data_IF_564403802040
#
_entry.id   IF_564403802040
#
_cell.length_a   1.000
_cell.length_b   1.000
_cell.length_c   1.000
_cell.angle_alpha   90.00
_cell.angle_beta   90.00
_cell.angle_gamma   90.00
#
_symmetry.space_group_name_H-M   'P 1'
#
loop_
_entity.id
_entity.type
_entity.pdbx_description
1 polymer ?
#
# COMPACT_ATOMS: atom_id res chain seq x y z
N UNK A 1 -1.89 3.72 14.80
CA UNK A 1 -2.14 3.49 13.98
C UNK A 1 -2.26 4.17 12.20
N UNK A 2 -1.64 3.73 11.31
CA UNK A 2 -1.13 4.49 9.86
C UNK A 2 -2.75 5.05 9.48
N UNK A 3 -2.14 6.02 8.73
CA UNK A 3 -3.48 6.59 7.94
C UNK A 3 -2.61 6.81 6.74
N UNK A 4 -3.46 6.63 5.20
CA UNK A 4 -2.41 6.60 3.99
C UNK A 4 -3.78 6.28 2.74
N UNK A 5 -3.20 6.75 1.81
CA UNK A 5 -3.64 6.94 0.46
C UNK A 5 -2.81 6.71 -0.99
N UNK A 6 -2.97 5.64 -0.81
CA UNK A 6 -1.27 5.15 -1.84
C UNK A 6 -1.89 4.43 -2.99
N UNK A 7 -0.89 4.20 -4.09
CA UNK A 7 -0.88 2.82 -4.97
C UNK A 7 0.32 2.26 -4.11
N UNK A 8 0.52 1.08 -4.46
CA UNK A 8 1.22 0.03 -4.02
C UNK A 8 1.54 -0.76 -5.37
N UNK A 9 2.68 -0.73 -5.52
CA UNK A 9 2.98 -1.32 -6.98
C UNK A 9 4.32 -2.58 -6.52
N UNK A 10 4.61 -3.15 -7.45
CA UNK A 10 5.90 -4.08 -7.42
C UNK A 10 7.30 -3.23 -7.47
N UNK A 11 8.34 -3.50 -6.94
CA UNK A 11 9.77 -2.47 -6.91
C UNK A 11 10.09 -2.23 -7.80
N UNK A 12 10.19 -0.92 -8.88
CA UNK A 12 10.31 -1.25 -10.22
C UNK A 12 11.77 -1.29 -10.27
N UNK A 13 12.55 -2.18 -10.73
CA UNK A 13 13.61 -2.42 -11.28
C UNK A 13 14.85 -1.37 -11.51
N UNK A 14 14.11 -0.43 -12.56
CA UNK A 14 15.04 0.91 -13.13
C UNK A 14 14.88 2.06 -11.86
N UNK A 15 14.33 1.96 -10.97
CA UNK A 15 14.31 3.09 -9.97
C UNK A 15 15.26 3.45 -9.39
N UNK A 16 15.52 5.09 -9.57
CA UNK A 16 16.64 5.22 -8.86
C UNK A 16 16.10 6.07 -7.88
N UNK A 17 16.93 6.83 -6.79
CA UNK A 17 17.01 7.49 -5.75
C UNK A 17 17.10 8.98 -6.22
N UNK A 18 15.30 9.07 -6.04
CA UNK A 18 14.98 10.82 -5.82
C UNK A 18 15.20 11.50 -5.24
N UNK A 19 15.03 13.31 -5.18
CA UNK A 19 15.24 14.38 -3.73
C UNK A 19 14.43 13.69 -2.45
N UNK A 20 14.99 14.08 -1.70
CA UNK A 20 14.01 14.20 -0.29
C UNK A 20 13.29 15.57 -0.58
N UNK A 21 11.95 14.96 0.26
CA UNK A 21 10.79 15.53 0.61
C UNK A 21 10.50 16.13 1.64
N UNK A 22 9.76 17.25 1.93
CA UNK A 22 9.27 17.29 3.13
C UNK A 22 8.01 17.21 3.14
N UNK A 23 7.55 15.74 3.99
CA UNK A 23 5.93 15.46 4.41
C UNK A 23 5.76 15.31 5.82
N UNK A 24 4.53 15.76 6.17
CA UNK A 24 4.28 15.86 7.23
C UNK A 24 5.56 16.12 8.42
N UNK A 25 5.83 17.30 7.94
CA UNK A 25 7.24 17.34 9.10
C UNK A 25 8.44 16.57 9.19
N UNK A 26 8.42 15.55 7.69
CA UNK A 26 9.52 14.81 7.86
C UNK A 26 10.43 14.81 6.58
N UNK A 27 11.73 14.45 6.59
CA UNK A 27 12.43 14.09 5.29
C UNK A 27 12.52 13.32 4.88
N UNK A 28 12.20 13.33 4.02
CA UNK A 28 11.49 11.55 3.27
C UNK A 28 12.32 11.51 1.62
N UNK A 29 13.00 10.25 1.79
CA UNK A 29 13.69 10.21 0.83
C UNK A 29 12.77 9.56 -0.59
N UNK A 30 13.05 10.04 -1.91
CA UNK A 30 11.71 9.74 -3.27
C UNK A 30 12.76 8.56 -4.05
N UNK A 31 11.55 8.42 -4.92
CA UNK A 31 12.19 7.56 -6.16
C UNK A 31 11.39 8.02 -7.20
N UNK A 32 12.63 7.96 -8.25
CA UNK A 32 12.17 9.18 -9.67
C UNK A 32 12.31 7.12 -10.29
N UNK A 33 12.14 7.67 -12.27
CA UNK A 33 12.94 7.23 -13.05
C UNK A 33 14.37 7.62 -13.28
N UNK A 34 14.89 6.82 -13.85
CA UNK A 34 16.26 7.25 -14.65
C UNK A 34 16.17 8.57 -15.47
N UNK A 35 14.88 9.00 -16.17
CA UNK A 35 14.70 10.19 -17.05
C UNK A 35 14.04 11.17 -16.33
N UNK A 36 13.98 10.88 -14.95
CA UNK A 36 13.32 12.15 -14.08
C UNK A 36 11.54 11.84 -13.89
N UNK A 37 11.01 12.25 -12.98
CA UNK A 37 9.47 12.04 -12.88
C UNK A 37 9.74 10.37 -12.31
N UNK A 38 8.19 10.18 -11.90
CA UNK A 38 8.01 8.91 -11.10
C UNK A 38 8.31 8.10 -11.49
N UNK A 39 8.79 6.76 -10.95
CA UNK A 39 9.07 5.55 -11.66
C UNK A 39 8.42 5.03 -12.44
N UNK A 40 8.76 4.32 -13.54
CA UNK A 40 7.72 3.56 -14.26
C UNK A 40 7.74 1.81 -14.00
N UNK A 41 5.92 2.36 -13.46
CA UNK A 41 5.34 0.66 -12.87
C UNK A 41 5.04 0.16 -13.83
N UNK A 42 6.31 -0.61 -14.69
CA UNK A 42 5.70 -1.82 -15.52
C UNK A 42 5.86 -3.32 -15.07
N UNK A 43 6.62 -3.10 -13.60
CA UNK A 43 6.35 -4.69 -12.79
C UNK A 43 5.66 -5.05 -12.48
N UNK A 44 5.10 -6.50 -12.87
CA UNK A 44 3.53 -7.02 -12.33
C UNK A 44 3.95 -7.67 -11.06
N UNK A 45 2.93 -7.23 -9.71
CA UNK A 45 3.16 -7.78 -8.71
C UNK A 45 2.83 -9.81 -9.14
N UNK A 46 3.99 -10.55 -8.08
CA UNK A 46 3.87 -12.25 -8.37
C UNK A 46 2.71 -12.51 -8.46
N UNK A 47 1.57 -12.20 -7.33
CA UNK A 47 0.18 -13.08 -7.17
C UNK A 47 -0.99 -12.52 -8.14
N UNK A 48 -1.34 -13.13 -8.71
CA UNK A 48 -2.49 -12.95 -9.56
C UNK A 48 -3.55 -12.88 -9.42
N UNK A 49 -4.07 -11.74 -9.75
CA UNK A 49 -5.60 -11.29 -9.32
C UNK A 49 -6.85 -11.96 -8.59
N UNK A 50 -7.00 -12.74 -9.23
CA UNK A 50 -7.60 -13.97 -8.53
C UNK A 50 -7.01 -14.65 -7.03
N UNK A 51 -6.32 -14.71 -7.11
CA UNK A 51 -5.60 -15.58 -5.80
C UNK A 51 -5.27 -14.80 -5.08
N UNK A 52 -4.78 -13.22 -5.30
CA UNK A 52 -5.10 -12.20 -4.24
C UNK A 52 -6.67 -11.53 -3.30
N UNK A 53 -7.54 -11.64 -4.27
CA UNK A 53 -8.82 -11.86 -4.20
C UNK A 53 -9.42 -12.48 -3.02
N UNK A 54 -8.96 -13.89 -3.65
CA UNK A 54 -9.02 -14.64 -2.57
C UNK A 54 -8.70 -15.01 -0.97
N UNK A 55 -7.29 -14.28 -1.08
CA UNK A 55 -6.33 -14.23 0.19
C UNK A 55 -7.09 -13.25 0.76
N UNK A 56 -7.30 -12.10 0.35
CA UNK A 56 -8.11 -10.65 1.10
C UNK A 56 -9.43 -11.34 1.78
N UNK A 57 -10.24 -12.04 1.15
CA UNK A 57 -11.42 -12.50 1.34
C UNK A 57 -11.66 -13.67 2.89
N UNK A 58 -10.42 -13.67 3.12
CA UNK A 58 -10.07 -15.26 3.77
C UNK A 58 -9.43 -14.20 5.07
N UNK A 59 -9.27 -13.10 5.25
CA UNK A 59 -9.00 -11.91 6.27
C UNK A 59 -10.61 -11.98 7.17
N UNK A 60 -9.51 -11.99 8.58
CA UNK A 60 -11.01 -11.45 9.28
C UNK A 60 -11.64 -10.42 9.28
N UNK A 61 -12.55 -10.21 9.07
CA UNK A 61 -14.06 -8.58 8.67
C UNK A 61 -13.60 -8.40 7.70
N UNK A 62 -13.30 -9.00 6.68
CA UNK A 62 -13.00 -8.49 5.04
C UNK A 62 -14.06 -8.51 4.58
N UNK A 63 -14.43 -7.71 3.53
CA UNK A 63 -15.44 -8.21 2.25
C UNK A 63 -14.59 -7.74 1.03
N UNK A 64 -15.12 -8.53 -0.34
CA UNK A 64 -14.42 -8.30 -1.54
C UNK A 64 -15.77 -8.44 -2.25
N UNK A 65 -15.14 -7.23 -3.47
CA UNK A 65 -16.32 -7.67 -4.62
C UNK A 65 -15.41 -8.17 -6.04
N UNK A 66 -16.22 -8.61 -7.04
CA UNK A 66 -15.68 -9.16 -8.05
C UNK A 66 -14.93 -8.23 -8.86
N UNK A 67 -14.85 -7.07 -8.79
CA UNK A 67 -14.86 -6.03 -9.47
C UNK A 67 -12.85 -5.15 -9.16
N UNK A 68 -13.07 -5.51 -8.02
CA UNK A 68 -11.33 -5.80 -6.99
C UNK A 68 -11.12 -4.95 -5.78
N UNK A 69 -12.65 -4.59 -5.73
CA UNK A 69 -13.01 -3.60 -4.70
C UNK A 69 -12.74 -4.33 -3.41
N UNK A 70 -12.02 -3.85 -2.42
CA UNK A 70 -12.41 -4.92 -0.54
C UNK A 70 -12.34 -3.81 0.55
N UNK A 71 -12.63 -4.03 1.54
CA UNK A 71 -12.38 -3.48 2.57
C UNK A 71 -12.29 -4.19 4.06
N UNK A 72 -11.70 -3.64 4.59
CA UNK A 72 -11.43 -4.77 5.76
C UNK A 72 -11.36 -4.02 6.98
N UNK A 73 -12.06 -4.36 8.59
CA UNK A 73 -12.35 -3.33 9.37
C UNK A 73 -12.09 -3.90 10.35
N UNK A 74 -11.72 -3.27 11.51
CA UNK A 74 -11.28 -3.50 13.08
C UNK A 74 -11.87 -2.49 14.14
N UNK A 75 -10.64 -2.89 15.18
CA UNK A 75 -10.87 -2.37 16.44
C UNK A 75 -9.49 -2.52 17.11
N UNK A 76 -8.86 -1.35 17.35
CA UNK A 76 -7.80 -1.81 18.80
C UNK A 76 -8.02 -1.36 20.12
N UNK A 77 -7.50 -2.54 20.97
CA UNK A 77 -7.87 -1.79 21.98
C UNK A 77 -6.93 -0.97 22.30
N UNK A 78 -7.46 0.33 23.62
CA UNK A 78 -6.74 0.98 24.13
C UNK A 78 -7.39 0.96 25.55
N UNK A 79 -5.63 1.84 26.24
CA UNK A 79 -5.56 0.88 27.71
C UNK A 79 -6.53 1.44 28.32
N UNK A 80 -6.93 2.97 28.03
CA UNK A 80 -7.90 3.90 28.94
C UNK A 80 -8.78 4.63 27.73
N UNK A 81 -9.93 3.77 27.46
CA UNK A 81 -10.80 4.07 26.60
C UNK A 81 -11.85 3.35 25.81
N UNK A 82 -12.55 3.49 25.02
CA UNK A 82 -13.52 2.78 23.94
C UNK A 82 -12.00 2.58 22.70
N UNK A 83 -12.70 1.43 22.26
CA UNK A 83 -11.33 0.09 21.38
C UNK A 83 -12.15 1.72 20.00
N UNK A 84 -10.66 1.83 19.43
CA UNK A 84 -10.58 2.41 18.37
C UNK A 84 -11.38 1.80 16.88
N UNK A 85 -12.04 2.03 16.11
CA UNK A 85 -12.72 1.86 15.08
C UNK A 85 -11.29 2.50 13.67
N UNK A 86 -11.15 1.12 12.94
CA UNK A 86 -10.40 1.27 11.90
C UNK A 86 -10.76 0.85 10.68
N UNK A 87 -10.46 1.32 9.57
CA UNK A 87 -10.92 0.92 8.12
C UNK A 87 -10.11 0.79 7.10
N UNK A 88 -9.61 -0.19 6.49
CA UNK A 88 -8.91 0.07 5.09
C UNK A 88 -9.78 -0.42 4.06
N UNK A 89 -9.70 0.36 2.87
CA UNK A 89 -10.45 -0.04 1.43
C UNK A 89 -9.52 -0.10 0.70
N UNK A 90 -9.50 -1.25 -0.78
CA UNK A 90 -8.59 -0.89 -1.53
C UNK A 90 -9.41 -1.30 -2.63
N UNK A 91 -8.32 -1.54 -4.17
CA UNK A 91 -9.09 -1.82 -4.98
C UNK A 91 -7.67 -2.39 -5.94
N UNK A 92 -7.81 -3.80 -6.49
CA UNK A 92 -6.99 -4.31 -7.33
C UNK A 92 -6.93 -3.72 -8.60
N UNK A 93 -5.96 -2.99 -8.96
CA UNK A 93 -6.08 -3.20 -10.93
C UNK A 93 -4.81 -4.03 -11.46
N UNK A 94 -5.83 -5.15 -12.69
CA UNK A 94 -5.04 -5.84 -13.56
C UNK A 94 -5.04 -4.60 -14.80
N UNK A 95 -3.36 -5.25 -15.34
CA UNK A 95 -3.30 -4.72 -16.42
C UNK A 95 -2.65 -5.75 -17.63
N UNK A 96 -2.85 -5.81 -18.30
CA UNK A 96 -2.80 -6.92 -19.54
C UNK A 96 -2.89 -8.21 -19.09
N UNK A 97 -4.17 -8.57 -18.00
CA UNK A 97 -4.23 -10.08 -17.49
C UNK A 97 -3.34 -9.97 -16.08
N UNK A 98 -2.86 -9.03 -15.75
CA UNK A 98 -1.53 -9.23 -14.48
C UNK A 98 -1.68 -8.42 -13.48
N UNK A 99 -1.85 -8.47 -12.34
CA UNK A 99 -2.28 -7.54 -11.32
C UNK A 99 -0.76 -6.86 -11.04
N UNK A 100 -1.16 -5.39 -11.58
CA UNK A 100 -0.22 -4.39 -11.40
C UNK A 100 -0.72 -3.51 -10.02
N UNK A 101 -0.89 -3.04 -9.53
CA UNK A 101 -1.14 -2.04 -8.56
C UNK A 101 -2.53 -2.46 -7.67
N UNK A 102 -2.37 -2.20 -6.32
CA UNK A 102 -3.62 -2.10 -5.25
C UNK A 102 -3.68 -0.40 -4.72
N UNK A 103 -4.54 0.12 -5.20
CA UNK A 103 -4.97 1.55 -4.17
C UNK A 103 -5.11 0.97 -3.18
N UNK A 104 -4.71 1.40 -2.12
CA UNK A 104 -4.94 1.75 -0.48
C UNK A 104 -5.46 2.93 0.45
N UNK A 105 -6.43 2.99 0.63
CA UNK A 105 -7.56 4.12 1.67
C UNK A 105 -7.72 3.76 3.19
N UNK A 106 -7.29 4.57 3.45
CA UNK A 106 -8.07 5.06 5.02
C UNK A 106 -6.84 4.38 6.28
N UNK A 107 -7.06 4.11 7.27
CA UNK A 107 -6.59 3.54 8.54
C UNK A 107 -6.78 2.10 8.92
N UNK A 108 -4.99 1.85 9.42
CA UNK A 108 -5.38 0.45 9.66
C UNK A 108 -3.87 0.09 10.95
N UNK A 109 -4.02 -0.52 11.77
CA UNK A 109 -2.42 -0.82 12.77
C UNK A 109 -1.72 -1.55 11.85
N UNK A 110 -0.52 -1.23 11.96
CA UNK A 110 0.62 -1.81 10.69
C UNK A 110 0.46 -3.22 10.70
N UNK A 111 0.03 -4.47 11.55
CA UNK A 111 -0.18 -6.03 11.40
C UNK A 111 -0.85 -5.92 10.67
N UNK A 112 -2.31 -5.32 10.21
CA UNK A 112 -3.17 -5.17 8.74
C UNK A 112 -2.59 -4.71 7.79
N UNK A 113 -1.84 -3.67 7.66
CA UNK A 113 -0.91 -3.43 6.41
C UNK A 113 -0.20 -4.75 6.19
N UNK A 114 0.79 -5.54 7.08
CA UNK A 114 1.45 -6.60 6.77
C UNK A 114 0.67 -7.49 5.92
N UNK A 115 -0.50 -7.91 6.49
CA UNK A 115 -1.21 -8.97 5.76
C UNK A 115 -1.98 -8.57 4.61
N UNK A 116 -2.29 -7.21 4.59
CA UNK A 116 -2.89 -7.15 3.51
C UNK A 116 -1.08 -6.83 1.95
N UNK A 117 -0.08 -6.47 2.59
CA UNK A 117 1.06 -6.82 1.67
C UNK A 117 1.47 -8.14 1.42
N UNK A 118 0.79 -8.99 2.03
CA UNK A 118 1.41 -10.27 2.36
C UNK A 118 0.76 -11.51 1.07
N UNK A 119 -0.88 -10.57 0.75
CA UNK A 119 -1.04 -11.20 -0.50
C UNK A 119 -0.98 -10.66 -1.50
N UNK A 120 -0.05 -9.73 -1.80
CA UNK A 120 0.41 -9.12 -2.76
C UNK A 120 2.02 -9.74 -3.14
N UNK A 121 2.43 -10.60 -2.26
CA UNK A 121 3.80 -11.86 -2.43
C UNK A 121 4.52 -10.73 -1.46
N UNK A 122 4.78 -9.61 -0.60
CA UNK A 122 5.38 -9.05 -0.33
C UNK A 122 5.73 -10.46 1.34
N UNK A 123 6.58 -10.40 1.86
CA UNK A 123 7.87 -9.71 1.99
C UNK A 123 8.99 -10.36 0.41
N UNK A 124 8.57 -11.22 0.00
CA UNK A 124 9.60 -12.15 -1.04
C UNK A 124 9.74 -11.02 -2.34
N UNK A 125 8.90 -10.18 -2.53
CA UNK A 125 8.19 -9.44 -3.76
C UNK A 125 8.26 -7.74 -2.99
N UNK A 126 9.70 -6.97 -2.72
CA UNK A 126 9.48 -5.49 -2.28
C UNK A 126 8.84 -4.70 -3.10
N UNK A 127 7.89 -3.60 -2.65
CA UNK A 127 6.63 -3.30 -2.78
C UNK A 127 7.42 -1.57 -2.80
N UNK A 128 6.91 -1.04 -3.29
CA UNK A 128 6.84 0.73 -3.30
C UNK A 128 5.30 1.38 -3.51
N UNK A 129 5.45 2.62 -2.95
CA UNK A 129 4.41 3.35 -2.67
C UNK A 129 3.83 4.85 -3.08
N UNK A 130 2.99 4.66 -3.86
CA UNK A 130 3.49 6.17 -4.97
C UNK A 130 1.80 6.67 -3.92
N UNK A 131 2.22 7.58 -3.32
CA UNK A 131 1.23 8.86 -2.57
C UNK A 131 0.45 9.32 -3.56
N UNK A 132 -1.22 9.28 -3.26
CA UNK A 132 -1.98 9.79 -4.30
C UNK A 132 -2.23 11.13 -4.39
N UNK A 133 -2.40 11.81 -3.49
CA UNK A 133 -2.41 13.14 -3.25
C UNK A 133 -0.71 14.27 -3.30
N UNK A 134 0.37 13.44 -3.15
CA UNK A 134 1.67 14.23 -3.24
C UNK A 134 2.32 13.68 -4.04
N UNK A 135 1.83 12.74 -4.92
CA UNK A 135 2.54 12.50 -6.50
C UNK A 135 4.19 12.08 -6.25
N UNK A 136 4.52 11.55 -5.23
CA UNK A 136 5.85 10.64 -4.72
C UNK A 136 5.57 9.28 -4.42
N UNK A 137 6.99 8.64 -5.07
CA UNK A 137 6.80 7.10 -4.47
C UNK A 137 7.84 7.28 -3.07
N UNK A 138 7.46 6.36 -2.62
CA UNK A 138 8.68 5.65 -1.15
C UNK A 138 8.35 4.39 -1.57
N UNK A 139 9.82 4.19 -0.99
CA UNK A 139 10.02 2.34 0.04
C UNK A 139 9.21 2.38 0.82
N UNK A 140 9.22 1.07 1.61
CA UNK A 140 8.25 0.30 2.57
C UNK A 140 8.47 1.48 3.75
N UNK A 141 9.83 1.66 3.97
CA UNK A 141 10.18 2.37 5.33
C UNK A 141 9.67 3.82 5.28
N UNK A 142 10.27 4.44 4.74
CA UNK A 142 9.44 5.62 4.29
C UNK A 142 8.23 5.94 4.17
N UNK A 143 7.26 4.76 3.76
CA UNK A 143 5.86 5.00 3.81
C UNK A 143 5.35 5.12 5.16
N UNK A 144 5.54 3.70 5.71
CA UNK A 144 5.38 3.37 6.98
C UNK A 144 5.88 4.81 8.31
N UNK A 145 7.07 5.52 7.93
CA UNK A 145 7.02 6.82 8.58
C UNK A 145 6.19 8.14 8.17
N UNK A 146 6.21 7.77 7.02
CA UNK A 146 4.93 9.43 6.61
C UNK A 146 3.17 8.60 7.25
N UNK A 147 3.30 7.51 6.84
CA UNK A 147 2.20 7.03 7.68
C UNK A 147 1.66 6.83 8.93
N UNK A 148 2.42 6.84 9.66
CA UNK A 148 2.45 6.73 11.11
C UNK A 148 2.21 8.56 11.75
N UNK A 149 2.54 9.67 10.76
CA UNK A 149 2.81 10.83 11.29
C UNK A 149 1.46 11.83 10.68
N UNK A 150 0.26 10.91 10.37
CA UNK A 150 -0.78 11.25 9.96
C UNK A 150 -2.06 11.71 11.09
#
# INVERSE_FOLDING_TARGET
MLKLHANVFAEPPAAIDGPVVELRGQSLPTLLSQTGGPPQFVAAMPTPFEQMQQAIRELPRSDTEPDGYFLITGHEPVADGDPVFWRLNGHMHEHQGRMHRVELHGECPAKTLDTVLQTMGWPDQPVVFQLVHEGVTLREPEFRAWAANA
#
